data_IF_931428133939
#
_entry.id   IF_931428133939
#
_cell.length_a   1.000
_cell.length_b   1.000
_cell.length_c   1.000
_cell.angle_alpha   90.00
_cell.angle_beta   90.00
_cell.angle_gamma   90.00
#
_symmetry.space_group_name_H-M   'P 1'
#
loop_
_entity.id
_entity.type
_entity.pdbx_description
1 polymer ?
#
# COMPACT_ATOMS: atom_id res chain seq x y z
N UNK A 1 -18.06 -3.91 12.53
CA UNK A 1 -17.17 -2.54 13.22
C UNK A 1 -15.27 -2.87 12.41
N UNK A 2 -15.44 -1.08 11.28
CA UNK A 2 -14.54 -1.43 11.14
C UNK A 2 -13.29 -1.08 11.69
N UNK A 3 -12.36 -1.88 11.01
CA UNK A 3 -10.91 -2.32 12.25
C UNK A 3 -10.07 -1.09 11.80
N UNK A 4 -9.70 -0.40 12.93
CA UNK A 4 -8.56 0.36 12.21
C UNK A 4 -7.06 0.18 12.42
N UNK A 5 -5.99 0.49 11.28
CA UNK A 5 -4.29 0.30 11.31
C UNK A 5 -3.74 1.75 10.94
N UNK A 6 -2.69 1.64 11.30
CA UNK A 6 -1.66 2.31 10.88
C UNK A 6 0.02 1.50 10.31
N UNK A 7 0.61 2.82 10.18
CA UNK A 7 2.32 2.03 9.18
C UNK A 7 2.58 0.85 10.09
N UNK A 8 2.57 1.31 11.69
CA UNK A 8 3.89 0.61 13.07
C UNK A 8 3.13 -0.75 12.51
N UNK A 9 1.74 -0.76 13.08
CA UNK A 9 1.18 -2.50 12.77
C UNK A 9 1.21 -3.19 11.49
N UNK A 10 1.16 -2.67 10.64
CA UNK A 10 1.38 -3.34 9.47
C UNK A 10 2.76 -3.67 8.99
N UNK A 11 3.65 -3.05 9.93
CA UNK A 11 5.36 -3.71 9.55
C UNK A 11 5.09 -4.62 10.78
N UNK A 12 4.54 -4.47 12.10
CA UNK A 12 4.32 -5.67 13.18
C UNK A 12 3.86 -7.02 12.43
N UNK A 13 2.71 -6.99 11.09
CA UNK A 13 2.20 -7.80 10.83
C UNK A 13 3.13 -8.58 9.80
N UNK A 14 3.95 -7.92 8.93
CA UNK A 14 5.02 -8.39 8.45
C UNK A 14 5.89 -8.84 8.95
N UNK A 15 6.68 -8.37 10.31
CA UNK A 15 7.43 -8.91 10.69
C UNK A 15 7.24 -10.22 11.29
N UNK A 16 5.73 -10.72 11.73
CA UNK A 16 5.11 -11.71 11.92
C UNK A 16 4.71 -12.91 11.35
N UNK A 17 4.93 -12.41 9.40
CA UNK A 17 4.65 -13.30 8.46
C UNK A 17 6.14 -13.88 8.62
N UNK A 18 7.21 -13.31 9.07
CA UNK A 18 8.56 -13.37 8.66
C UNK A 18 9.13 -14.39 9.78
N UNK A 19 8.52 -14.51 10.91
CA UNK A 19 9.25 -14.85 11.94
C UNK A 19 9.31 -16.47 11.82
N UNK A 20 8.84 -17.12 10.67
CA UNK A 20 9.26 -18.34 10.61
C UNK A 20 10.52 -18.99 10.23
N UNK A 21 11.09 -20.28 10.96
CA UNK A 21 12.28 -20.49 10.82
C UNK A 21 12.15 -21.37 9.82
N UNK A 22 13.58 -21.40 8.84
CA UNK A 22 13.85 -21.96 7.62
C UNK A 22 15.18 -21.83 7.16
N UNK A 23 16.02 -22.90 6.62
CA UNK A 23 17.37 -23.23 6.49
C UNK A 23 17.82 -22.66 4.62
N UNK A 24 16.48 -22.49 4.30
CA UNK A 24 16.82 -21.44 2.65
C UNK A 24 17.30 -20.36 2.72
N UNK A 25 17.99 -19.45 1.77
CA UNK A 25 18.57 -18.49 1.81
C UNK A 25 17.68 -17.46 1.62
N UNK A 26 18.06 -16.26 2.70
CA UNK A 26 16.66 -15.37 3.37
C UNK A 26 15.89 -14.89 1.92
N UNK A 27 16.94 -14.51 0.41
CA UNK A 27 16.41 -13.80 -0.65
C UNK A 27 14.88 -14.87 -1.12
N UNK A 28 15.14 -16.13 -1.00
CA UNK A 28 14.75 -17.49 -1.12
C UNK A 28 12.99 -17.81 -0.15
N UNK A 29 13.09 -17.31 1.14
CA UNK A 29 12.46 -17.40 1.75
C UNK A 29 11.59 -16.31 1.96
N UNK A 30 12.24 -15.02 1.55
CA UNK A 30 10.96 -13.66 1.44
C UNK A 30 10.17 -14.38 0.12
N UNK A 31 11.20 -14.58 -0.91
CA UNK A 31 10.30 -14.84 -2.43
C UNK A 31 9.24 -15.23 -2.14
N UNK A 32 9.25 -16.83 -1.26
CA UNK A 32 8.36 -17.72 -1.22
C UNK A 32 7.72 -17.20 -0.14
N UNK A 33 7.53 -16.31 0.74
CA UNK A 33 6.68 -16.07 1.94
C UNK A 33 5.60 -14.88 0.92
N UNK A 34 6.24 -14.14 0.34
CA UNK A 34 5.32 -13.22 -1.13
C UNK A 34 5.03 -13.98 -2.49
N UNK A 35 4.95 -15.08 -2.57
CA UNK A 35 4.71 -15.85 -3.52
C UNK A 35 5.05 -15.13 -5.09
N UNK A 36 6.20 -14.66 -4.69
CA UNK A 36 6.99 -13.85 -5.97
C UNK A 36 8.66 -14.71 -6.90
N UNK A 37 9.00 -14.52 -7.57
CA UNK A 37 10.52 -15.44 -8.06
C UNK A 37 11.55 -13.98 -7.34
N UNK A 38 12.46 -14.70 -6.92
CA UNK A 38 13.83 -14.32 -6.21
C UNK A 38 14.24 -13.33 -7.71
N UNK A 39 14.68 -11.95 -6.95
CA UNK A 39 15.19 -11.00 -7.69
C UNK A 39 14.23 -10.68 -9.22
N UNK A 40 12.87 -10.89 -9.06
CA UNK A 40 12.40 -10.36 -10.13
C UNK A 40 12.46 -8.81 -9.41
N UNK A 41 11.28 -7.73 -10.29
CA UNK A 41 10.79 -6.83 -10.53
C UNK A 41 9.88 -6.43 -8.94
N UNK A 42 9.42 -7.77 -9.37
CA UNK A 42 8.18 -7.81 -7.60
C UNK A 42 8.86 -8.39 -6.64
N UNK A 43 9.87 -9.17 -6.42
CA UNK A 43 10.90 -8.88 -5.65
C UNK A 43 11.25 -7.68 -5.07
N UNK A 44 11.85 -6.92 -5.63
CA UNK A 44 12.66 -5.56 -5.40
C UNK A 44 11.52 -4.80 -4.44
N UNK A 45 10.52 -4.69 -5.68
CA UNK A 45 8.94 -3.60 -5.44
C UNK A 45 8.88 -4.12 -3.55
N UNK A 46 8.51 -5.46 -3.20
CA UNK A 46 8.44 -5.80 -2.22
C UNK A 46 9.66 -5.26 -0.91
N UNK A 47 10.80 -5.50 -1.34
CA UNK A 47 11.91 -4.99 -0.09
C UNK A 47 11.61 -3.56 -0.41
N UNK A 48 11.15 -2.94 -1.03
CA UNK A 48 11.56 -1.30 -1.41
C UNK A 48 9.95 -0.86 -0.27
N UNK A 49 9.00 -1.77 -0.58
CA UNK A 49 7.51 -1.01 0.16
C UNK A 49 7.75 -1.37 1.65
N UNK A 50 8.64 -2.41 2.13
CA UNK A 50 8.89 -2.92 3.53
C UNK A 50 10.21 -1.67 4.17
N UNK A 51 10.86 -1.46 3.61
CA UNK A 51 12.15 -0.28 3.51
C UNK A 51 11.35 1.05 3.54
N UNK A 52 10.80 1.35 2.51
CA UNK A 52 9.73 2.98 2.58
C UNK A 52 8.79 2.95 4.22
N UNK A 53 8.02 1.95 4.12
CA UNK A 53 7.41 1.68 5.31
C UNK A 53 7.93 2.06 6.52
N UNK A 54 9.15 0.99 6.97
CA UNK A 54 9.87 1.31 8.31
C UNK A 54 10.34 2.46 7.99
N UNK A 55 10.57 3.63 6.95
CA UNK A 55 11.23 5.18 7.08
C UNK A 55 10.21 5.84 7.22
N UNK A 56 8.92 5.57 7.22
CA UNK A 56 7.34 6.44 7.42
C UNK A 56 7.51 6.79 9.02
N UNK A 57 7.50 5.12 9.36
CA UNK A 57 7.30 4.96 11.14
C UNK A 57 8.51 6.01 11.84
N UNK A 58 10.05 5.70 11.23
CA UNK A 58 11.07 6.60 11.62
C UNK A 58 10.61 7.81 11.83
N UNK A 59 10.18 8.32 10.57
CA UNK A 59 9.63 9.83 10.64
C UNK A 59 8.86 9.96 11.46
N UNK A 60 7.85 9.41 11.70
CA UNK A 60 6.69 9.64 12.57
C UNK A 60 7.19 10.20 14.29
N UNK A 61 8.26 8.56 14.32
CA UNK A 61 8.55 8.81 15.69
C UNK A 61 9.82 10.06 16.06
N UNK A 62 10.53 10.72 14.86
CA UNK A 62 11.07 11.55 14.73
C UNK A 62 10.15 12.83 15.45
N UNK A 63 9.20 12.87 14.64
CA UNK A 63 8.53 14.13 14.97
C UNK A 63 7.43 13.93 16.00
N UNK A 64 7.23 12.73 16.77
CA UNK A 64 6.36 12.98 17.79
C UNK A 64 7.03 13.89 19.08
N UNK A 65 5.60 14.30 20.10
CA UNK A 65 5.98 15.48 21.08
C UNK A 65 6.00 14.88 22.10
N UNK A 66 5.32 13.51 21.95
CA UNK A 66 4.98 12.50 22.88
C UNK A 66 5.98 11.77 23.62
N UNK A 67 6.75 11.56 22.84
CA UNK A 67 7.86 10.65 23.46
C UNK A 67 9.40 11.58 23.76
N UNK A 68 9.76 10.77 24.70
CA UNK A 68 11.03 11.52 25.27
C UNK A 68 11.99 11.24 23.57
N UNK A 69 13.42 11.65 24.23
CA UNK A 69 14.85 11.53 23.21
C UNK A 69 15.11 9.85 23.56
N UNK A 70 15.18 9.21 24.66
CA UNK A 70 15.75 8.39 24.74
C UNK A 70 14.88 7.25 24.30
N UNK A 71 13.22 7.28 24.35
CA UNK A 71 12.51 6.17 23.67
C UNK A 71 12.71 6.58 22.22
N UNK A 72 12.98 7.82 21.63
CA UNK A 72 13.05 7.71 20.28
C UNK A 72 14.20 7.07 20.05
N UNK A 73 15.40 7.52 20.38
CA UNK A 73 16.38 6.75 19.82
C UNK A 73 16.33 5.49 19.96
N UNK A 74 15.68 4.54 20.49
CA UNK A 74 15.15 3.03 21.13
C UNK A 74 14.71 2.34 19.74
N UNK A 75 13.59 3.02 19.77
CA UNK A 75 12.57 3.05 18.76
C UNK A 75 13.21 3.17 17.11
N UNK A 76 14.15 4.17 17.05
CA UNK A 76 14.84 4.28 15.91
C UNK A 76 15.80 3.47 15.58
N UNK A 77 16.43 2.78 16.47
CA UNK A 77 17.18 1.72 16.79
C UNK A 77 17.12 0.09 16.08
N UNK A 78 15.36 0.13 16.83
CA UNK A 78 14.66 -0.96 16.37
C UNK A 78 14.33 -1.51 15.17
N UNK A 79 13.90 -0.06 14.43
CA UNK A 79 13.48 0.05 13.00
C UNK A 79 14.55 -0.17 12.36
N UNK A 80 16.16 0.63 12.46
CA UNK A 80 16.49 -0.03 11.72
C UNK A 80 17.35 -1.23 11.81
N UNK A 81 17.36 -1.70 12.82
CA UNK A 81 17.83 -3.24 13.04
C UNK A 81 16.71 -4.45 11.80
N UNK A 82 15.28 -4.04 12.18
CA UNK A 82 14.46 -4.37 11.48
C UNK A 82 14.74 -4.42 9.70
N UNK A 83 15.48 -3.23 9.18
CA UNK A 83 15.17 -2.86 8.12
C UNK A 83 16.46 -4.15 7.20
N UNK A 84 17.78 -3.92 8.42
CA UNK A 84 18.78 -5.01 8.52
C UNK A 84 18.58 -6.22 7.81
N UNK A 85 16.78 -6.82 8.02
CA UNK A 85 16.74 -8.20 8.04
C UNK A 85 16.01 -8.38 6.20
N UNK A 86 16.40 -6.84 5.95
CA UNK A 86 15.73 -6.54 3.88
C UNK A 86 16.62 -6.51 3.77
N UNK A 87 18.47 -6.75 4.01
CA UNK A 87 19.27 -6.12 3.36
C UNK A 87 20.03 -7.69 2.43
N UNK A 88 21.19 -6.88 2.13
CA UNK A 88 21.67 -7.99 1.12
C UNK A 88 22.68 -9.01 1.57
N UNK A 89 23.02 -8.45 3.14
CA UNK A 89 23.66 -9.38 4.08
C UNK A 89 22.67 -10.54 4.59
N UNK A 90 21.49 -10.22 4.87
CA UNK A 90 20.63 -10.99 5.78
C UNK A 90 19.74 -12.21 4.91
N UNK A 91 20.14 -11.58 3.35
CA UNK A 91 19.17 -12.58 2.20
C UNK A 91 20.27 -13.37 1.51
N UNK A 92 21.25 -13.07 1.87
CA UNK A 92 22.47 -14.12 1.09
C UNK A 92 22.52 -15.03 2.01
N UNK A 93 22.30 -15.37 3.43
CA UNK A 93 22.46 -16.59 4.50
C UNK A 93 21.38 -17.00 4.59
N UNK A 94 21.35 -18.32 4.97
CA UNK A 94 19.85 -19.06 5.49
C UNK A 94 18.99 -18.08 6.76
N UNK A 95 17.88 -18.07 6.50
CA UNK A 95 17.11 -17.18 7.09
C UNK A 95 17.06 -17.16 8.73
N UNK A 96 17.54 -18.41 9.19
CA UNK A 96 17.32 -18.52 10.66
C UNK A 96 18.84 -18.31 11.47
N UNK A 97 19.84 -18.18 10.32
CA UNK A 97 21.30 -17.97 10.57
C UNK A 97 21.05 -17.02 11.94
N UNK A 98 22.19 -16.81 12.80
CA UNK A 98 22.09 -15.35 13.37
C UNK A 98 22.72 -14.05 13.09
N UNK A 99 22.98 -14.05 11.74
CA UNK A 99 22.80 -13.55 10.45
C UNK A 99 21.59 -13.07 9.14
N UNK A 100 20.97 -14.22 10.03
CA UNK A 100 19.90 -14.42 8.98
C UNK A 100 18.77 -12.84 9.38
N UNK A 101 17.30 -13.13 8.70
CA UNK A 101 16.42 -12.21 9.02
C UNK A 101 15.39 -12.62 10.10
N UNK A 102 15.38 -13.86 10.27
CA UNK A 102 14.58 -14.05 11.24
C UNK A 102 14.67 -13.53 12.85
N UNK A 103 15.86 -13.79 13.14
CA UNK A 103 15.92 -13.24 14.25
C UNK A 103 15.80 -11.78 14.15
N UNK A 104 16.03 -11.15 13.42
CA UNK A 104 15.58 -9.87 13.33
C UNK A 104 14.09 -8.91 13.55
N UNK A 105 13.95 -10.02 12.66
CA UNK A 105 11.90 -9.73 12.28
C UNK A 105 11.32 -10.42 14.20
N UNK A 106 11.93 -11.25 14.79
CA UNK A 106 11.68 -12.09 15.78
C UNK A 106 11.34 -11.22 16.79
N UNK A 107 12.67 -10.56 17.17
CA UNK A 107 13.19 -10.07 18.06
C UNK A 107 12.26 -8.11 17.87
N UNK A 108 12.24 -7.61 16.96
CA UNK A 108 11.32 -6.28 16.39
C UNK A 108 9.92 -6.30 16.16
N UNK A 109 9.16 -7.72 16.10
CA UNK A 109 7.84 -7.71 15.74
C UNK A 109 7.04 -6.75 16.88
N UNK A 110 7.97 -7.17 18.42
CA UNK A 110 6.38 -6.51 19.10
C UNK A 110 7.23 -5.08 19.77
N UNK A 111 8.58 -4.47 19.13
CA UNK A 111 8.73 -2.97 19.25
C UNK A 111 7.86 -2.43 18.16
N UNK A 112 8.01 -2.93 17.19
CA UNK A 112 7.14 -2.23 16.36
C UNK A 112 5.58 -2.03 16.97
N UNK A 113 4.91 -3.09 17.12
CA UNK A 113 3.79 -3.46 17.85
C UNK A 113 3.45 -1.87 18.78
N UNK A 114 4.97 -1.62 19.86
CA UNK A 114 4.54 -1.27 20.62
C UNK A 114 4.57 0.63 19.81
N UNK A 115 5.18 0.50 18.81
CA UNK A 115 4.80 2.25 18.34
C UNK A 115 3.35 2.86 17.95
N UNK A 116 2.42 1.46 17.70
CA UNK A 116 1.19 1.75 17.23
C UNK A 116 0.57 2.35 17.89
N UNK A 117 0.47 3.04 18.66
CA UNK A 117 -0.51 3.87 19.85
C UNK A 117 0.11 5.26 19.44
N UNK A 118 2.01 5.74 19.30
CA UNK A 118 2.14 6.77 18.91
C UNK A 118 1.86 6.87 17.12
N UNK A 119 2.03 6.30 16.57
CA UNK A 119 1.88 6.41 15.17
C UNK A 119 0.56 6.49 15.09
N UNK A 120 -1.01 6.27 14.96
CA UNK A 120 -1.77 6.21 15.71
C UNK A 120 -2.39 7.67 15.77
N UNK A 121 -1.86 8.38 16.33
CA UNK A 121 -2.10 9.54 16.93
C UNK A 121 -1.53 10.87 15.66
N UNK A 122 -0.93 10.29 14.68
CA UNK A 122 -0.49 11.33 13.66
C UNK A 122 -1.56 10.63 12.41
N UNK A 123 -0.95 9.04 12.28
CA UNK A 123 -1.17 8.52 11.12
C UNK A 123 -2.49 6.89 11.23
N UNK A 124 -3.47 7.23 10.81
CA UNK A 124 -4.52 6.24 11.16
C UNK A 124 -5.15 6.47 10.00
N UNK A 125 -5.94 4.83 9.37
CA UNK A 125 -6.74 5.06 8.48
C UNK A 125 -7.31 3.32 8.46
N UNK A 126 -8.62 2.96 8.05
CA UNK A 126 -9.45 1.92 8.18
C UNK A 126 -8.44 0.56 7.06
N UNK A 127 -8.81 -0.86 8.24
CA UNK A 127 -8.08 -1.65 7.51
C UNK A 127 -9.61 -2.57 6.38
N UNK A 128 -8.59 -2.69 5.30
CA UNK A 128 -9.54 -3.58 4.48
C UNK A 128 -10.01 -5.13 4.82
N UNK A 129 -11.25 -5.48 4.72
CA UNK A 129 -11.56 -6.96 5.29
C UNK A 129 -11.05 -7.82 3.79
N UNK A 130 -11.24 -8.69 4.02
CA UNK A 130 -10.58 -9.62 2.55
C UNK A 130 -11.73 -9.64 1.43
N UNK A 131 -12.95 -9.46 1.88
CA UNK A 131 -14.14 -9.20 0.87
C UNK A 131 -14.09 -7.85 0.45
N UNK A 132 -13.39 -6.96 1.12
CA UNK A 132 -13.14 -5.36 0.02
C UNK A 132 -12.18 -5.67 -0.76
N UNK A 133 -10.90 -5.90 -0.34
CA UNK A 133 -9.72 -6.81 -1.08
C UNK A 133 -10.38 -7.45 -2.50
N UNK A 134 -11.02 -8.32 -2.47
CA UNK A 134 -11.33 -9.14 -3.43
C UNK A 134 -12.24 -8.14 -4.31
N UNK A 135 -13.01 -7.48 -3.77
CA UNK A 135 -14.02 -6.38 -4.66
C UNK A 135 -12.83 -5.14 -5.57
N UNK A 136 -11.98 -4.78 -4.69
CA UNK A 136 -11.27 -3.79 -5.04
C UNK A 136 -9.88 -4.40 -6.40
N UNK A 137 -10.05 -5.66 -6.35
CA UNK A 137 -9.17 -6.19 -7.17
C UNK A 137 -10.11 -6.58 -8.54
N UNK A 138 -11.47 -7.35 -8.45
CA UNK A 138 -12.25 -7.07 -9.67
C UNK A 138 -12.69 -6.10 -10.12
N UNK A 139 -12.43 -4.54 -9.33
CA UNK A 139 -12.54 -3.22 -10.00
C UNK A 139 -11.89 -3.44 -10.91
N UNK A 140 -9.91 -3.25 -10.26
CA UNK A 140 -8.76 -2.85 -10.95
C UNK A 140 -9.14 -3.66 -12.11
N UNK A 141 -9.05 -5.12 -11.76
CA UNK A 141 -9.34 -5.75 -13.86
C UNK A 141 -10.53 -5.29 -14.47
N UNK A 142 -11.52 -4.39 -14.08
CA UNK A 142 -12.18 -4.54 -14.88
C UNK A 142 -12.27 -3.06 -15.28
N UNK A 143 -11.44 -2.03 -14.85
CA UNK A 143 -10.63 -0.82 -15.46
C UNK A 143 -9.58 -1.21 -16.24
N UNK A 144 -8.35 -1.88 -15.90
CA UNK A 144 -7.67 -2.59 -17.01
C UNK A 144 -8.18 -2.80 -18.09
N UNK A 145 -9.15 -3.54 -17.75
CA UNK A 145 -9.58 -4.33 -19.81
C UNK A 145 -10.38 -2.80 -20.32
N UNK A 146 -11.05 -2.09 -19.58
CA UNK A 146 -11.44 -0.80 -20.21
C UNK A 146 -10.69 0.32 -20.90
N UNK A 147 -9.76 0.05 -20.00
CA UNK A 147 -8.35 1.00 -20.63
C UNK A 147 -7.62 0.42 -21.30
N UNK A 148 -7.89 -0.86 -21.59
CA UNK A 148 -6.88 -1.60 -23.17
C UNK A 148 -7.47 -1.35 -24.40
N UNK A 149 -9.05 -1.19 -24.18
CA UNK A 149 -9.96 -1.30 -25.31
C UNK A 149 -10.37 0.48 -25.61
N UNK A 150 -10.28 1.29 -24.58
CA UNK A 150 -10.63 2.41 -24.80
C UNK A 150 -9.14 3.64 -25.59
N UNK A 151 -10.09 3.75 -26.53
CA UNK A 151 -9.33 4.96 -27.28
C UNK A 151 -9.10 6.63 -27.28
N UNK A 152 -10.34 6.94 -25.94
CA UNK A 152 -10.56 7.74 -25.42
C UNK A 152 -9.64 8.49 -24.41
N UNK A 153 -9.25 9.98 -24.77
CA UNK A 153 -7.95 10.54 -23.77
C UNK A 153 -6.98 10.48 -23.89
N UNK A 154 -5.83 11.34 -23.68
CA UNK A 154 -4.22 11.05 -23.94
C UNK A 154 -3.53 9.78 -23.41
N UNK A 155 -2.79 9.33 -24.32
CA UNK A 155 -2.37 7.90 -23.93
C UNK A 155 -1.62 7.77 -23.04
N UNK A 156 -0.68 8.95 -22.75
CA UNK A 156 0.26 9.26 -21.43
C UNK A 156 -0.69 8.57 -20.07
N UNK A 157 -1.83 9.63 -19.89
CA UNK A 157 -2.57 9.01 -18.69
C UNK A 157 -3.56 8.33 -18.82
N UNK A 158 -3.69 7.30 -19.75
CA UNK A 158 -4.15 6.25 -20.12
C UNK A 158 -2.92 4.78 -19.34
N UNK A 159 -1.76 5.70 -19.71
CA UNK A 159 -0.37 4.81 -19.74
C UNK A 159 -0.63 4.60 -17.90
N UNK A 160 -0.28 6.36 -17.30
CA UNK A 160 -0.16 6.43 -15.71
C UNK A 160 -1.33 5.99 -15.60
N UNK A 161 -2.31 5.46 -15.28
CA UNK A 161 -3.36 4.86 -14.82
C UNK A 161 -3.22 3.22 -14.57
N UNK A 162 -2.92 3.23 -16.19
CA UNK A 162 -2.66 1.66 -16.14
C UNK A 162 -1.61 0.88 -14.77
N UNK A 163 -0.38 1.91 -14.98
CA UNK A 163 1.08 1.71 -14.44
C UNK A 163 0.53 1.57 -12.91
N UNK A 164 -0.69 2.36 -12.37
CA UNK A 164 -1.07 2.50 -11.43
C UNK A 164 -2.18 1.90 -10.89
N UNK A 165 -2.53 1.29 -11.30
CA UNK A 165 -3.63 0.18 -10.97
C UNK A 165 -3.20 -1.32 -10.87
N UNK A 166 -1.55 -1.14 -11.60
CA UNK A 166 -0.89 -2.47 -11.94
C UNK A 166 -0.11 -2.42 -10.42
N UNK A 167 0.38 -1.46 -10.27
CA UNK A 167 1.37 -1.05 -8.68
C UNK A 167 0.61 -1.26 -7.86
N UNK A 168 -1.26 -1.23 -7.62
CA UNK A 168 -2.36 -1.22 -6.84
C UNK A 168 -2.45 -2.44 -6.54
N UNK A 169 -2.44 -3.33 -7.40
CA UNK A 169 -3.00 -4.64 -7.55
C UNK A 169 -1.91 -5.68 -6.68
N UNK A 170 -0.41 -5.03 -7.35
CA UNK A 170 0.28 -5.96 -6.95
C UNK A 170 0.73 -6.04 -5.48
N UNK A 171 0.56 -4.58 -4.72
CA UNK A 171 0.27 -4.02 -3.68
C UNK A 171 -0.38 -4.86 -2.66
N UNK A 172 -1.85 -5.45 -3.26
CA UNK A 172 -2.85 -5.87 -2.34
C UNK A 172 -2.74 -7.58 -2.28
N UNK A 173 -2.31 -8.29 -3.59
CA UNK A 173 -2.46 -9.27 -4.16
C UNK A 173 -0.95 -9.83 -3.07
N UNK A 174 0.20 -9.30 -2.95
CA UNK A 174 1.16 -9.96 -2.34
C UNK A 174 1.53 -9.45 -1.01
N UNK A 175 1.56 -8.25 -0.53
CA UNK A 175 2.18 -7.30 0.51
C UNK A 175 1.13 -7.24 1.69
N UNK A 176 -0.38 -7.19 1.08
CA UNK A 176 -1.55 -6.49 1.52
C UNK A 176 -1.88 -5.46 2.03
N UNK A 177 -3.02 -4.99 2.09
CA UNK A 177 -3.01 -3.64 2.32
C UNK A 177 -2.59 -2.54 3.46
N UNK A 178 -1.47 -1.90 2.73
CA UNK A 178 -0.98 -0.85 3.92
C UNK A 178 -1.56 1.06 3.90
N UNK A 179 -2.58 0.72 3.65
CA UNK A 179 -3.12 2.21 4.14
C UNK A 179 -2.98 3.38 3.09
N UNK A 180 -2.75 2.26 1.57
CA UNK A 180 -2.34 3.37 0.48
C UNK A 180 -3.87 4.13 0.51
N UNK A 181 -4.53 4.58 1.46
CA UNK A 181 -5.77 5.69 1.17
C UNK A 181 -5.51 6.78 0.37
N UNK A 182 -4.71 7.12 0.70
CA UNK A 182 -4.26 8.45 -0.04
C UNK A 182 -3.72 8.41 -1.34
N UNK A 183 -3.50 7.24 -1.85
CA UNK A 183 -3.05 6.66 -3.54
C UNK A 183 -4.48 6.04 -3.76
N UNK A 184 -5.40 5.65 -3.06
CA UNK A 184 -6.86 5.46 -3.48
C UNK A 184 -7.73 6.31 -3.54
N UNK A 185 -7.93 7.83 -2.67
CA UNK A 185 -8.20 9.07 -2.98
C UNK A 185 -7.47 9.48 -3.97
N UNK A 186 -5.95 9.79 -4.28
CA UNK A 186 -5.28 10.35 -5.40
C UNK A 186 -5.75 9.44 -6.57
N UNK A 187 -6.24 8.03 -6.61
CA UNK A 187 -6.31 7.28 -7.49
C UNK A 187 -7.89 7.75 -8.42
N UNK A 188 -8.59 7.64 -7.23
CA UNK A 188 -10.06 8.04 -7.46
C UNK A 188 -9.98 9.80 -8.11
N UNK A 189 -9.41 10.25 -7.95
CA UNK A 189 -9.18 11.70 -8.51
C UNK A 189 -8.54 11.89 -9.89
N UNK A 190 -7.15 10.63 -10.00
CA UNK A 190 -7.09 10.52 -11.49
C UNK A 190 -8.27 9.85 -12.60
N UNK A 191 -9.03 8.93 -11.83
CA UNK A 191 -9.59 8.30 -12.53
C UNK A 191 -10.97 9.70 -12.73
N UNK A 192 -11.51 10.30 -11.86
CA UNK A 192 -12.62 11.54 -12.62
C UNK A 192 -11.97 12.14 -13.31
N UNK A 193 -10.63 12.28 -13.17
CA UNK A 193 -9.83 13.38 -14.25
C UNK A 193 -10.00 12.78 -15.65
N UNK A 194 -9.51 11.47 -15.50
CA UNK A 194 -9.64 10.73 -16.81
C UNK A 194 -11.10 10.65 -17.23
N UNK A 195 -12.13 10.64 -16.36
CA UNK A 195 -13.08 10.59 -17.41
C UNK A 195 -14.07 11.77 -17.16
N UNK A 196 -13.71 13.11 -16.43
CA UNK A 196 -13.53 14.01 -16.90
C UNK A 196 -13.09 14.76 -18.15
N UNK A 197 -12.02 13.95 -18.49
CA UNK A 197 -11.11 14.03 -19.98
C UNK A 197 -11.58 13.59 -20.41
N UNK A 198 -12.22 12.49 -20.90
CA UNK A 198 -13.13 12.10 -22.24
C UNK A 198 -14.28 12.64 -22.46
N UNK A 199 -14.74 13.42 -21.81
CA UNK A 199 -15.46 14.77 -21.89
C UNK A 199 -15.47 15.88 -22.71
N UNK A 200 -13.88 16.47 -21.82
CA UNK A 200 -13.25 17.54 -22.91
C UNK A 200 -12.61 17.50 -24.14
N UNK A 201 -12.18 15.87 -24.51
CA UNK A 201 -11.83 15.78 -25.77
C UNK A 201 -12.32 15.49 -26.73
N UNK A 202 -13.94 15.57 -26.45
CA UNK A 202 -15.09 14.89 -27.19
C UNK A 202 -15.32 15.99 -27.75
N UNK A 203 -15.42 17.16 -27.03
CA UNK A 203 -15.90 18.28 -27.63
C UNK A 203 -15.06 19.59 -27.97
N UNK A 204 -14.89 19.73 -29.27
CA UNK A 204 -14.28 21.15 -29.71
C UNK A 204 -15.02 22.09 -29.58
N UNK A 205 -14.96 22.37 -27.98
CA UNK A 205 -15.19 23.90 -27.30
C UNK A 205 -15.14 23.81 -25.96
N UNK A 206 -14.03 24.88 -26.22
CA UNK A 206 -13.49 25.84 -25.02
C UNK A 206 -14.91 25.63 -23.35
N UNK A 207 -14.71 24.63 -22.26
CA UNK A 207 -15.27 25.26 -21.27
C UNK A 207 -13.92 24.94 -20.14
N UNK A 208 -14.57 25.87 -19.05
CA UNK A 208 -13.59 26.61 -18.06
C UNK A 208 -13.65 25.19 -16.81
N UNK A 209 -12.29 25.15 -16.38
CA UNK A 209 -11.80 24.04 -15.62
C UNK A 209 -12.08 24.07 -14.10
N UNK A 210 -12.67 25.51 -13.56
CA UNK A 210 -13.47 25.71 -12.59
C UNK A 210 -14.72 25.03 -12.47
N UNK A 211 -15.51 24.22 -13.24
CA UNK A 211 -17.16 24.10 -12.82
C UNK A 211 -16.49 22.10 -12.60
N UNK A 212 -15.58 21.60 -12.76
CA UNK A 212 -15.46 20.33 -12.48
C UNK A 212 -15.59 20.26 -11.27
N UNK A 213 -14.68 21.36 -10.33
CA UNK A 213 -14.40 20.84 -9.05
C UNK A 213 -15.20 20.94 -8.19
N UNK A 214 -16.48 20.89 -8.08
CA UNK A 214 -17.64 21.45 -7.53
C UNK A 214 -18.17 20.22 -6.54
N UNK A 215 -18.04 20.05 -5.47
CA UNK A 215 -18.44 19.26 -4.19
C UNK A 215 -19.70 18.88 -4.39
N UNK A 216 -20.80 19.60 -5.33
CA UNK A 216 -22.07 19.25 -5.46
C UNK A 216 -22.01 17.62 -6.15
N UNK A 217 -21.36 17.74 -7.51
CA UNK A 217 -21.50 16.55 -8.10
C UNK A 217 -21.21 15.12 -7.41
N UNK A 218 -20.66 15.38 -6.54
CA UNK A 218 -20.30 13.66 -5.88
C UNK A 218 -21.37 13.14 -5.36
N UNK A 219 -22.37 13.87 -5.13
CA UNK A 219 -24.04 12.96 -4.47
C UNK A 219 -24.82 12.47 -5.13
N UNK A 220 -24.74 12.98 -6.51
CA UNK A 220 -25.69 12.23 -7.45
C UNK A 220 -25.80 10.60 -7.77
N UNK A 221 -24.07 10.80 -7.98
CA UNK A 221 -23.61 9.33 -8.20
C UNK A 221 -23.90 7.48 -7.23
N UNK A 222 -24.13 8.10 -6.31
CA UNK A 222 -24.17 6.87 -5.26
C UNK A 222 -25.67 6.31 -5.55
N UNK A 223 -26.49 7.39 -5.74
CA UNK A 223 -28.19 7.19 -6.34
C UNK A 223 -28.43 6.65 -7.73
N UNK A 224 -27.29 6.16 -8.30
CA UNK A 224 -27.20 6.04 -10.11
C UNK A 224 -26.61 4.82 -10.07
N UNK A 225 -25.87 4.57 -9.28
CA UNK A 225 -25.14 2.90 -9.28
C UNK A 225 -25.71 2.32 -8.12
N UNK A 226 -26.72 2.47 -7.56
CA UNK A 226 -27.56 1.55 -6.50
C UNK A 226 -28.98 1.05 -6.73
N UNK A 227 -29.49 1.56 -8.01
CA UNK A 227 -30.81 2.17 -8.38
C UNK A 227 -31.53 1.08 -9.31
N UNK A 228 -30.91 -0.25 -9.59
CA UNK A 228 -31.47 -1.36 -10.69
C UNK A 228 -31.36 -2.48 -9.93
N UNK A 229 -33.08 -2.43 -9.17
CA UNK A 229 -33.34 -3.66 -9.03
C UNK A 229 -33.12 -4.37 -7.74
N UNK A 230 -33.45 -4.33 -6.47
CA UNK A 230 -34.43 -5.38 -5.64
C UNK A 230 -35.50 -5.09 -5.19
N UNK A 231 -36.38 -5.01 -5.81
CA UNK A 231 -37.74 -5.19 -4.20
C UNK A 231 -38.30 -5.95 -3.37
N UNK A 232 -38.50 -5.51 -2.56
CA UNK A 232 -38.83 -5.91 -1.02
C UNK A 232 -37.89 -5.71 -0.19
#
# INVERSE_FOLDING_TARGET
MTTVTDPARELAEIAERLTHSDNVAGEAFLANSFGVKVWSTDFVKIIACILERADLVAKVVKQSNTMDDDHKASALEDLSRFKDGCTGAALRVAWNDVRGGMILMKDHRRPLQYLSPIVRAEVRYPKLTEQEVAEFLELIDAYLEELKTSDQGPAFVRQAITDGLLAFRFQLEKIGWMGSGYALVAFREVMIVYEASKFQFSDTGNVDSSAVLNPSYSRGWLRRVGGSGISL
#
